data_IF_757986346263
#
_entry.id   IF_757986346263
#
_cell.length_a   1.000
_cell.length_b   1.000
_cell.length_c   1.000
_cell.angle_alpha   90.00
_cell.angle_beta   90.00
_cell.angle_gamma   90.00
#
_symmetry.space_group_name_H-M   'P 1'
#
loop_
_entity.id
_entity.type
_entity.pdbx_description
1 polymer ?
#
# COMPACT_ATOMS: atom_id res chain seq x y z
N UNK A 1 -23.23 -6.50 16.63
CA UNK A 1 -23.48 -7.35 17.88
C UNK A 1 -25.05 -7.31 18.74
N UNK A 2 -25.82 -8.57 18.44
CA UNK A 2 -27.22 -8.01 19.15
C UNK A 2 -27.13 -7.88 21.13
N UNK A 3 -27.78 -6.58 21.02
CA UNK A 3 -28.08 -6.48 21.95
C UNK A 3 -29.13 -6.82 22.90
N UNK A 4 -29.12 -8.08 24.10
CA UNK A 4 -30.23 -7.90 24.08
C UNK A 4 -31.61 -6.82 25.60
N UNK A 5 -30.62 -6.45 26.09
CA UNK A 5 -31.64 -5.23 27.17
C UNK A 5 -32.27 -4.94 25.96
N UNK A 6 -31.96 -4.05 24.87
CA UNK A 6 -32.48 -3.06 23.91
C UNK A 6 -33.07 -3.71 23.14
N UNK A 7 -33.03 -4.89 22.47
CA UNK A 7 -33.19 -5.99 20.94
C UNK A 7 -33.06 -5.49 20.21
N UNK A 8 -31.68 -5.09 20.08
CA UNK A 8 -31.58 -4.11 19.09
C UNK A 8 -30.03 -4.22 18.52
N UNK A 9 -29.67 -4.62 17.44
CA UNK A 9 -28.16 -4.74 16.62
C UNK A 9 -27.80 -3.64 16.87
N UNK A 10 -26.18 -3.31 18.32
CA UNK A 10 -25.55 -2.30 17.98
C UNK A 10 -24.06 -2.70 16.48
N UNK A 11 -23.81 -1.55 15.74
CA UNK A 11 -22.89 -2.20 15.08
C UNK A 11 -21.52 -1.29 15.94
N UNK A 12 -20.48 -2.47 15.93
CA UNK A 12 -19.15 -2.62 16.38
C UNK A 12 -18.59 -1.51 15.66
N UNK A 13 -18.51 -1.41 14.66
CA UNK A 13 -17.45 -0.68 13.46
C UNK A 13 -18.62 -0.57 12.26
N UNK A 14 -18.25 0.51 11.64
CA UNK A 14 -18.77 1.05 10.24
C UNK A 14 -17.81 1.15 9.00
N UNK A 15 -17.46 0.40 8.39
CA UNK A 15 -16.68 0.56 7.26
C UNK A 15 -17.60 0.56 5.99
N UNK A 16 -16.86 2.02 4.63
CA UNK A 16 -15.88 2.72 5.50
C UNK A 16 -16.13 3.65 6.69
N UNK A 17 -14.60 3.71 7.50
CA UNK A 17 -14.53 4.25 8.44
C UNK A 17 -14.30 5.61 8.48
N UNK A 18 -13.62 6.17 7.45
CA UNK A 18 -13.54 7.24 7.11
C UNK A 18 -12.78 7.74 5.60
N UNK A 19 -12.63 8.91 5.07
CA UNK A 19 -12.03 9.01 3.94
C UNK A 19 -11.22 7.87 3.13
N UNK A 20 -9.94 7.43 3.70
CA UNK A 20 -8.59 7.10 3.61
C UNK A 20 -9.31 5.52 3.17
N UNK A 21 -10.66 5.20 3.19
CA UNK A 21 -11.26 3.75 2.91
C UNK A 21 -12.05 4.08 1.59
N UNK A 22 -11.82 5.07 1.18
CA UNK A 22 -12.41 4.82 -0.41
C UNK A 22 -11.28 4.90 -1.12
N UNK A 23 -11.82 3.79 -2.12
CA UNK A 23 -11.01 2.83 -2.80
C UNK A 23 -9.93 4.39 -4.08
N UNK A 24 -8.61 4.11 -3.86
CA UNK A 24 -7.99 4.63 -4.75
C UNK A 24 -8.04 6.47 -5.14
N UNK A 25 -8.20 6.44 -3.42
CA UNK A 25 -8.41 8.23 -3.26
C UNK A 25 -7.30 9.18 -3.39
N UNK A 26 -5.72 8.55 -2.94
CA UNK A 26 -4.88 9.40 -3.56
C UNK A 26 -4.36 9.11 -4.76
N UNK A 27 -4.67 8.13 -5.52
CA UNK A 27 -3.70 7.53 -6.71
C UNK A 27 -2.85 7.07 -6.73
N UNK A 28 -2.13 6.31 -8.05
CA UNK A 28 -1.23 5.67 -8.26
C UNK A 28 0.21 6.04 -7.15
N UNK A 29 0.70 5.22 -6.43
CA UNK A 29 1.84 5.54 -5.66
C UNK A 29 1.77 6.43 -4.58
N UNK A 30 0.54 6.80 -4.09
CA UNK A 30 -0.15 7.87 -2.93
C UNK A 30 -0.53 6.85 -2.19
N UNK A 31 -0.63 7.35 -1.09
CA UNK A 31 -0.67 7.15 0.21
C UNK A 31 -1.50 7.92 0.71
N UNK A 32 -2.91 6.89 1.50
CA UNK A 32 -3.47 8.17 2.57
C UNK A 32 -3.15 8.00 4.01
N UNK A 33 -3.53 9.01 4.69
CA UNK A 33 -2.68 9.16 5.75
C UNK A 33 -3.98 10.40 6.70
N UNK A 34 -4.76 9.61 7.61
CA UNK A 34 -6.08 10.61 8.06
C UNK A 34 -5.38 11.33 9.26
N UNK A 35 -4.06 11.45 9.57
CA UNK A 35 -3.36 11.85 10.65
C UNK A 35 -2.61 13.11 9.84
N UNK A 36 -2.49 13.51 8.95
CA UNK A 36 -1.89 14.11 7.75
C UNK A 36 -3.02 15.13 7.00
N UNK A 37 -2.01 16.66 7.17
CA UNK A 37 -2.92 17.83 6.26
C UNK A 37 -1.79 18.07 5.23
N UNK A 38 -1.58 17.78 3.64
CA UNK A 38 -3.02 17.07 2.93
C UNK A 38 -3.02 15.50 3.42
N UNK A 39 -4.42 15.32 3.35
CA UNK A 39 -4.44 13.32 3.71
C UNK A 39 -3.60 12.41 2.86
N UNK A 40 -3.67 13.02 1.48
CA UNK A 40 -2.36 12.01 0.76
C UNK A 40 -1.74 12.51 0.19
N UNK A 41 0.09 12.15 0.33
CA UNK A 41 1.00 12.39 -0.22
C UNK A 41 1.71 11.23 -0.85
N UNK A 42 2.04 11.60 -1.34
CA UNK A 42 3.45 10.41 -2.56
C UNK A 42 4.24 9.45 -1.39
N UNK A 43 4.63 8.50 -1.53
CA UNK A 43 5.40 7.26 -0.80
C UNK A 43 6.85 8.58 -1.30
N UNK A 44 7.41 7.96 -0.47
CA UNK A 44 8.82 8.35 -0.07
C UNK A 44 10.04 8.07 -1.68
N UNK A 45 10.66 9.06 -2.37
CA UNK A 45 11.04 8.84 -3.66
C UNK A 45 10.18 9.13 -4.68
N UNK A 46 8.74 9.29 -4.23
CA UNK A 46 8.07 9.54 -5.33
C UNK A 46 7.42 10.96 -5.52
N UNK A 47 6.67 11.59 -6.53
CA UNK A 47 6.27 13.29 -6.44
C UNK A 47 5.17 12.85 -6.95
N UNK A 48 4.57 14.18 -6.74
CA UNK A 48 2.78 13.86 -7.69
C UNK A 48 3.14 14.15 -9.11
N UNK A 49 2.54 13.43 -9.74
CA UNK A 49 2.50 13.16 -11.59
C UNK A 49 2.04 14.67 -12.10
N UNK A 50 1.21 15.40 -11.31
CA UNK A 50 0.59 16.88 -11.72
C UNK A 50 0.83 17.68 -10.94
N UNK A 51 1.69 18.43 -10.31
CA UNK A 51 1.83 18.93 -9.29
C UNK A 51 0.50 19.91 -9.15
N UNK A 52 0.24 20.81 -10.29
CA UNK A 52 -1.17 21.78 -10.09
C UNK A 52 -2.51 21.24 -9.63
N UNK A 53 -2.84 20.32 -10.17
CA UNK A 53 -3.35 19.86 -9.33
C UNK A 53 -3.91 18.89 -7.97
N UNK A 54 -2.63 18.69 -7.57
CA UNK A 54 -2.15 17.91 -6.17
C UNK A 54 -2.28 19.16 -4.97
N UNK A 55 -1.49 20.26 -5.35
CA UNK A 55 -1.97 21.04 -4.69
C UNK A 55 -3.15 21.65 -4.40
N UNK A 56 -3.87 21.46 -5.70
CA UNK A 56 -5.58 21.99 -5.82
C UNK A 56 -6.64 20.87 -4.80
N UNK A 57 -5.70 19.67 -4.30
CA UNK A 57 -6.52 18.64 -3.56
C UNK A 57 -7.18 17.52 -4.73
N UNK A 58 -6.96 17.57 -5.77
CA UNK A 58 -6.90 16.70 -6.99
C UNK A 58 -5.96 15.64 -6.84
N UNK A 59 -5.87 14.51 -6.23
CA UNK A 59 -4.60 13.75 -6.18
C UNK A 59 -5.03 12.32 -7.04
N UNK A 60 -5.85 12.39 -8.01
CA UNK A 60 -6.69 11.08 -8.70
C UNK A 60 -5.76 10.65 -9.96
N UNK A 61 -4.20 11.35 -10.45
CA UNK A 61 -3.81 11.31 -11.35
C UNK A 61 -1.89 10.43 -10.19
N UNK A 62 -1.87 10.80 -8.83
CA UNK A 62 -0.97 9.77 -8.48
C UNK A 62 -0.12 10.50 -8.09
N UNK A 63 1.23 9.90 -8.22
CA UNK A 63 2.17 10.02 -8.02
C UNK A 63 3.06 9.72 -8.85
N UNK A 64 4.53 9.88 -9.46
CA UNK A 64 5.84 9.01 -10.29
C UNK A 64 6.89 8.86 -9.19
N UNK A 65 7.80 7.85 -9.95
CA UNK A 65 8.92 7.66 -9.30
C UNK A 65 9.64 8.95 -9.63
N UNK A 66 10.55 9.54 -8.75
CA UNK A 66 11.36 10.39 -9.19
C UNK A 66 12.53 10.50 -9.86
N UNK A 67 13.22 9.72 -9.96
CA UNK A 67 13.97 8.44 -10.62
C UNK A 67 13.59 7.35 -11.10
N UNK A 68 13.63 7.22 -12.63
CA UNK A 68 13.18 6.01 -13.03
C UNK A 68 13.93 4.93 -12.85
N UNK A 69 13.84 3.57 -12.89
CA UNK A 69 14.32 2.71 -12.23
C UNK A 69 15.10 2.50 -13.63
N UNK A 70 16.24 1.72 -13.38
CA UNK A 70 17.62 1.13 -14.49
C UNK A 70 17.34 -0.34 -14.14
N UNK A 71 16.79 -1.56 -15.09
CA UNK A 71 16.73 -2.50 -14.79
C UNK A 71 17.64 -3.25 -15.25
N UNK A 72 18.65 -2.47 -16.10
CA UNK A 72 20.21 -3.14 -15.91
C UNK A 72 20.88 -2.88 -14.45
N UNK A 73 20.59 -2.76 -13.51
CA UNK A 73 20.72 -3.15 -12.00
C UNK A 73 20.05 -3.64 -11.57
N UNK A 74 20.38 -3.84 -10.28
CA UNK A 74 19.75 -4.24 -9.03
C UNK A 74 18.86 -3.61 -8.19
N UNK A 75 17.80 -3.76 -8.45
CA UNK A 75 16.65 -2.59 -7.57
C UNK A 75 16.59 -2.50 -6.16
N UNK A 76 16.87 -1.36 -6.20
CA UNK A 76 16.93 -0.95 -4.35
C UNK A 76 15.78 -0.60 -4.04
N UNK A 77 15.07 -1.52 -2.87
CA UNK A 77 14.09 -1.48 -2.15
C UNK A 77 13.80 -0.16 -1.07
N UNK A 78 12.74 0.11 -0.86
CA UNK A 78 12.67 1.29 0.19
C UNK A 78 11.51 0.49 0.84
N UNK A 79 11.82 0.47 2.31
CA UNK A 79 10.64 -0.26 3.51
C UNK A 79 9.44 0.80 3.51
N UNK A 80 8.13 0.48 3.44
CA UNK A 80 7.45 1.34 3.79
C UNK A 80 6.30 0.68 5.57
N UNK A 81 6.58 0.91 6.31
CA UNK A 81 6.35 0.21 7.69
C UNK A 81 4.66 0.84 7.80
N UNK A 82 4.05 -0.37 8.54
CA UNK A 82 2.80 0.03 8.93
C UNK A 82 1.40 0.65 7.84
N UNK A 83 1.31 0.02 7.01
CA UNK A 83 0.60 -0.17 5.74
C UNK A 83 -0.52 -0.99 5.70
N UNK A 84 -1.93 -0.35 5.27
CA UNK A 84 -2.81 -1.36 3.82
C UNK A 84 -1.89 -1.87 3.29
N UNK A 85 -2.05 -2.78 2.54
CA UNK A 85 -0.92 -3.54 1.59
C UNK A 85 -2.12 -2.95 0.47
N UNK A 86 -0.98 -2.48 -0.65
CA UNK A 86 -1.77 -2.01 -2.19
C UNK A 86 -3.04 -2.90 -2.98
N UNK A 87 -3.83 -2.74 -3.62
CA UNK A 87 -4.43 -3.95 -4.45
C UNK A 87 -3.63 -4.89 -5.20
N UNK A 88 -4.40 -5.64 -5.27
CA UNK A 88 -3.62 -7.31 -4.97
C UNK A 88 -4.28 -7.98 -6.52
N UNK A 89 -4.89 -6.98 -7.51
CA UNK A 89 -5.22 -7.38 -8.72
C UNK A 89 -3.78 -7.68 -9.60
N UNK A 90 -2.89 -6.84 -9.90
CA UNK A 90 -1.53 -7.51 -10.37
C UNK A 90 -0.51 -8.40 -9.46
N UNK A 91 -1.06 -8.99 -8.74
CA UNK A 91 -0.38 -9.39 -7.69
C UNK A 91 -0.23 -11.19 -7.81
N UNK A 92 1.33 -11.93 -7.37
CA UNK A 92 1.41 -13.09 -7.14
C UNK A 92 1.90 -13.67 -5.94
N UNK A 93 1.59 -14.43 -5.27
CA UNK A 93 2.19 -15.05 -3.89
C UNK A 93 2.66 -16.44 -4.19
N UNK A 94 3.32 -16.69 -3.30
CA UNK A 94 4.11 -17.67 -2.48
C UNK A 94 4.47 -17.93 -1.41
N UNK A 95 3.49 -18.99 -0.36
CA UNK A 95 3.45 -19.53 1.00
C UNK A 95 5.31 -20.17 1.23
N UNK A 96 5.72 -20.65 0.54
CA UNK A 96 7.02 -21.24 0.88
C UNK A 96 8.01 -20.49 0.87
N UNK A 97 7.79 -19.20 0.20
CA UNK A 97 9.35 -18.72 -0.31
C UNK A 97 9.12 -17.87 1.17
N UNK A 98 10.53 -16.82 1.47
CA UNK A 98 10.94 -16.47 2.50
C UNK A 98 11.07 -15.24 1.83
N UNK A 99 10.81 -14.30 2.89
CA UNK A 99 10.81 -12.51 2.25
C UNK A 99 12.23 -12.43 1.35
N UNK A 100 13.69 -12.97 1.91
CA UNK A 100 14.63 -12.89 1.03
C UNK A 100 14.33 -13.20 -0.20
N UNK A 101 14.15 -14.27 -0.38
CA UNK A 101 13.99 -15.32 -1.76
C UNK A 101 12.74 -14.06 -2.21
N UNK A 102 11.69 -13.46 -2.02
CA UNK A 102 10.86 -12.35 -2.42
C UNK A 102 11.73 -11.65 -2.83
N UNK A 103 12.53 -10.65 -1.68
CA UNK A 103 13.26 -9.75 -2.68
C UNK A 103 14.19 -10.03 -3.89
N UNK A 104 14.97 -11.06 -3.47
CA UNK A 104 15.87 -11.96 -4.92
C UNK A 104 14.65 -11.95 -6.28
N UNK A 105 13.67 -12.39 -5.87
CA UNK A 105 12.60 -12.56 -6.89
C UNK A 105 12.76 -11.34 -7.82
N UNK A 106 11.53 -10.00 -7.13
CA UNK A 106 11.71 -8.76 -7.26
C UNK A 106 12.89 -8.35 -7.88
N UNK A 107 13.88 -8.37 -7.16
CA UNK A 107 15.36 -7.83 -7.75
C UNK A 107 15.51 -7.99 -9.11
N UNK A 108 15.24 -9.53 -9.66
CA UNK A 108 15.44 -9.64 -11.26
C UNK A 108 14.42 -9.61 -11.81
N UNK A 109 13.06 -9.32 -11.86
CA UNK A 109 12.50 -8.89 -12.65
C UNK A 109 11.82 -7.42 -12.66
N UNK A 110 12.26 -6.79 -14.06
CA UNK A 110 11.85 -5.88 -14.33
C UNK A 110 10.59 -4.99 -14.00
N UNK A 111 9.32 -5.65 -13.75
CA UNK A 111 8.23 -5.84 -14.18
C UNK A 111 7.69 -5.48 -12.36
N UNK A 112 8.47 -6.52 -11.49
CA UNK A 112 8.23 -6.49 -10.29
C UNK A 112 8.24 -4.71 -9.28
N UNK A 113 7.55 -4.74 -8.91
CA UNK A 113 7.32 -3.08 -8.30
C UNK A 113 7.36 -3.02 -6.44
N UNK A 114 7.03 -3.93 -6.16
CA UNK A 114 6.84 -4.24 -4.64
C UNK A 114 6.91 -5.83 -4.11
N UNK A 115 7.39 -6.01 -3.00
CA UNK A 115 7.41 -7.26 -2.15
C UNK A 115 6.46 -7.39 -0.90
N UNK A 116 6.37 -8.13 -0.43
CA UNK A 116 5.74 -8.40 1.40
C UNK A 116 5.85 -9.87 1.55
N UNK A 117 5.96 -9.84 3.16
CA UNK A 117 5.75 -11.32 3.40
C UNK A 117 3.78 -11.51 3.32
N UNK A 118 3.35 -12.70 3.23
CA UNK A 118 2.02 -13.01 2.87
C UNK A 118 1.52 -13.26 4.28
N UNK A 119 1.93 -13.71 5.38
CA UNK A 119 1.65 -13.84 6.73
C UNK A 119 2.65 -13.73 8.07
N UNK A 120 1.72 -12.55 8.88
CA UNK A 120 2.82 -11.76 9.63
C UNK A 120 2.61 -12.49 10.93
N UNK A 121 1.63 -13.37 11.27
CA UNK A 121 1.15 -14.38 12.96
C UNK A 121 2.46 -15.19 13.07
N UNK A 122 3.07 -15.46 12.43
CA UNK A 122 4.47 -16.51 13.06
C UNK A 122 5.62 -15.85 12.75
N UNK A 123 5.96 -15.08 12.61
CA UNK A 123 7.28 -14.19 11.75
C UNK A 123 7.01 -14.08 10.25
N UNK A 124 7.41 -13.52 9.64
CA UNK A 124 7.50 -13.15 7.64
C UNK A 124 7.14 -14.17 7.42
N UNK A 125 6.03 -14.92 6.79
CA UNK A 125 6.19 -16.25 6.08
C UNK A 125 5.55 -15.31 4.53
N UNK A 126 6.31 -16.49 3.52
CA UNK A 126 5.35 -16.26 2.46
C UNK A 126 5.83 -15.09 1.88
N UNK A 127 5.49 -14.77 0.48
CA UNK A 127 5.81 -13.94 -0.26
C UNK A 127 5.02 -13.36 -0.94
N UNK A 128 4.58 -12.16 -1.02
CA UNK A 128 3.73 -11.51 -1.94
C UNK A 128 4.76 -10.29 -2.84
N UNK A 129 4.29 -10.67 -4.35
CA UNK A 129 4.84 -9.46 -5.07
C UNK A 129 3.81 -9.26 -5.85
N UNK A 130 3.87 -7.81 -6.42
CA UNK A 130 3.62 -6.76 -6.95
C UNK A 130 4.21 -6.45 -8.30
N UNK A 131 3.10 -6.61 -9.65
CA UNK A 131 3.66 -5.97 -10.61
C UNK A 131 2.73 -5.18 -11.46
N UNK A 132 3.00 -3.56 -11.30
CA UNK A 132 2.83 -2.62 -12.17
C UNK A 132 2.67 -1.58 -10.70
N UNK A 133 1.30 -0.45 -11.01
CA UNK A 133 1.17 0.45 -10.40
C UNK A 133 0.82 0.05 -9.01
N UNK A 134 0.98 0.55 -7.85
CA UNK A 134 0.71 0.19 -6.32
C UNK A 134 -0.35 1.36 -6.04
N UNK A 135 -1.50 0.85 -5.92
CA UNK A 135 -2.71 1.73 -5.78
C UNK A 135 -3.20 1.57 -4.20
N UNK A 136 -4.30 1.88 -3.81
CA UNK A 136 -5.23 1.84 -2.64
C UNK A 136 -4.19 1.58 -1.72
N UNK A 137 -3.08 2.49 -1.13
CA UNK A 137 -2.34 3.10 0.04
C UNK A 137 -2.98 3.28 1.45
N UNK A 138 -3.15 2.76 2.60
CA UNK A 138 -3.13 3.64 3.60
C UNK A 138 -2.32 3.72 4.56
N UNK A 139 -1.77 4.40 5.50
CA UNK A 139 -1.33 4.34 6.41
C UNK A 139 -2.36 4.02 7.72
N UNK A 140 -1.71 2.67 8.42
CA UNK A 140 -2.31 2.08 9.54
C UNK A 140 -1.06 2.47 11.00
N UNK A 141 -2.29 2.81 11.87
CA UNK A 141 -1.34 4.09 13.08
C UNK A 141 -0.84 2.59 14.23
N UNK A 142 -1.70 1.44 13.97
CA UNK A 142 -1.22 0.22 14.93
C UNK A 142 -0.78 -0.76 14.54
N UNK A 143 -1.14 -1.42 13.31
CA UNK A 143 -2.24 -2.88 12.70
C UNK A 143 -1.63 -2.81 11.16
N UNK A 144 -0.67 -2.22 10.51
CA UNK A 144 -0.75 -2.27 9.44
C UNK A 144 1.03 -3.54 9.20
N UNK A 145 1.05 -3.79 7.91
CA UNK A 145 2.62 -4.69 7.44
C UNK A 145 3.15 -3.80 6.70
N UNK A 146 4.65 -4.07 6.18
CA UNK A 146 5.42 -3.95 5.81
C UNK A 146 5.68 -3.93 4.17
N UNK A 147 5.16 -3.14 2.86
CA UNK A 147 6.10 -3.27 1.84
C UNK A 147 7.62 -3.00 1.04
#
# INVERSE_FOLDING_TARGET
>A
MWVEQTKRWRSHYKLPADNCDTYSLCGVYGRCDIDNEPICGCLEKFVPKNPQQWEKGDWTTGCVRRTPLDCKREHVFIRYPGIKLPDTKHSQHDKTMTLEGCKQECSTNCNCTAYSSLNISNGDKGCLLWFGELVDIRKLSERGQDI
#
